data_IF_729555158435
#
_entry.id   IF_729555158435
#
_cell.length_a   1.000
_cell.length_b   1.000
_cell.length_c   1.000
_cell.angle_alpha   90.00
_cell.angle_beta   90.00
_cell.angle_gamma   90.00
#
_symmetry.space_group_name_H-M   'P 1'
#
loop_
_entity.id
_entity.type
_entity.pdbx_description
1 polymer ?
#
# COMPACT_ATOMS: atom_id res chain seq x y z
N UNK A 1 5.65 8.25 20.96
CA UNK A 1 5.07 8.21 19.39
C UNK A 1 4.38 9.70 19.49
N UNK A 2 4.87 10.68 19.88
CA UNK A 2 4.14 12.17 19.39
C UNK A 2 4.94 12.84 17.68
N UNK A 3 5.53 11.91 17.40
CA UNK A 3 6.80 12.55 16.40
C UNK A 3 6.26 11.55 14.93
N UNK A 4 5.68 10.40 15.08
CA UNK A 4 4.77 9.63 13.68
C UNK A 4 3.87 10.07 13.13
N UNK A 5 4.17 10.21 11.54
CA UNK A 5 3.14 10.91 10.79
C UNK A 5 1.66 9.98 10.35
N UNK A 6 1.15 9.29 11.47
CA UNK A 6 0.25 8.85 10.90
C UNK A 6 -1.17 9.32 11.08
N UNK A 7 -1.91 8.93 10.12
CA UNK A 7 -3.69 9.31 9.92
C UNK A 7 -4.44 8.29 10.40
N UNK A 8 -5.58 8.17 11.31
CA UNK A 8 -6.34 6.95 11.45
C UNK A 8 -7.44 7.52 10.02
N UNK A 9 -7.81 6.20 9.13
CA UNK A 9 -8.83 6.49 8.29
C UNK A 9 -9.20 5.23 8.48
N UNK A 10 -10.43 5.84 8.19
CA UNK A 10 -11.54 4.86 8.03
C UNK A 10 -12.80 5.11 6.77
N UNK A 11 -13.01 3.31 6.66
CA UNK A 11 -13.97 3.03 5.52
C UNK A 11 -15.65 2.42 6.30
N UNK A 12 -16.56 2.80 6.07
CA UNK A 12 -17.49 2.56 6.88
C UNK A 12 -18.92 2.44 5.68
N UNK A 13 -20.13 2.01 5.96
CA UNK A 13 -20.83 2.00 5.33
C UNK A 13 -22.13 1.24 6.43
N UNK A 14 -23.63 1.62 6.64
CA UNK A 14 -25.15 1.47 7.22
C UNK A 14 -25.87 0.68 6.51
N UNK A 15 -26.91 0.23 7.60
CA UNK A 15 -27.45 -0.38 6.95
C UNK A 15 -29.10 0.83 7.17
N UNK A 16 -28.28 1.36 5.79
CA UNK A 16 -29.48 2.49 4.74
C UNK A 16 -30.97 1.93 4.67
N UNK A 17 -31.68 3.17 4.44
CA UNK A 17 -33.20 2.74 3.89
C UNK A 17 -32.97 3.38 2.97
N UNK A 18 -33.83 2.95 1.47
CA UNK A 18 -34.04 3.75 0.65
C UNK A 18 -35.01 5.19 0.36
N UNK A 19 -34.96 6.00 0.05
CA UNK A 19 -35.51 7.42 0.00
C UNK A 19 -35.83 7.63 1.67
N UNK A 20 -35.35 7.38 2.81
CA UNK A 20 -35.66 7.33 3.92
C UNK A 20 -34.61 8.05 5.12
N UNK A 21 -33.86 9.75 4.51
CA UNK A 21 -32.93 10.27 4.97
C UNK A 21 -32.90 10.62 6.85
N UNK A 22 -33.83 10.24 6.83
CA UNK A 22 -33.66 10.57 8.47
C UNK A 22 -33.65 9.93 9.13
N UNK A 23 -33.93 8.50 8.61
CA UNK A 23 -33.14 7.11 9.02
C UNK A 23 -31.59 7.18 8.63
N UNK A 24 -31.73 7.24 7.90
CA UNK A 24 -29.69 7.21 6.76
C UNK A 24 -28.93 8.13 7.70
N UNK A 25 -29.66 9.65 8.43
CA UNK A 25 -28.90 10.80 9.14
C UNK A 25 -28.66 9.83 10.55
N UNK A 26 -30.02 9.04 11.11
CA UNK A 26 -29.64 8.98 12.22
C UNK A 26 -28.33 7.66 12.35
N UNK A 27 -28.53 6.25 11.02
CA UNK A 27 -27.05 5.54 10.93
C UNK A 27 -25.68 6.24 10.80
N UNK A 28 -25.79 7.47 10.31
CA UNK A 28 -24.83 7.81 9.45
C UNK A 28 -24.09 8.47 11.14
N UNK A 29 -24.70 9.12 11.59
CA UNK A 29 -24.45 9.77 13.06
C UNK A 29 -24.09 8.57 14.24
N UNK A 30 -24.57 7.49 13.95
CA UNK A 30 -24.10 6.52 15.27
C UNK A 30 -22.83 5.98 14.42
N UNK A 31 -22.41 5.95 13.00
CA UNK A 31 -21.23 5.39 12.91
C UNK A 31 -20.21 6.51 13.13
N UNK A 32 -20.64 8.01 12.63
CA UNK A 32 -19.99 8.75 12.88
C UNK A 32 -18.93 8.91 14.63
N UNK A 33 -19.99 8.99 15.56
CA UNK A 33 -20.04 8.46 16.73
C UNK A 33 -19.07 7.57 17.16
N UNK A 34 -19.14 6.47 16.64
CA UNK A 34 -18.82 4.87 16.65
C UNK A 34 -17.26 5.30 16.50
N UNK A 35 -16.62 6.07 14.96
CA UNK A 35 -15.43 6.72 14.64
C UNK A 35 -14.42 7.59 15.55
N UNK A 36 -15.29 8.29 16.01
CA UNK A 36 -15.19 9.47 16.73
C UNK A 36 -14.25 9.02 18.54
N UNK A 37 -15.12 7.88 18.45
CA UNK A 37 -14.71 7.27 19.96
C UNK A 37 -13.24 6.84 19.64
N UNK A 38 -13.28 5.96 18.40
CA UNK A 38 -12.01 5.15 18.18
C UNK A 38 -10.94 6.17 18.12
N UNK A 39 -10.81 7.27 17.40
CA UNK A 39 -9.80 8.00 17.34
C UNK A 39 -9.45 8.44 15.97
N UNK A 40 -10.79 7.98 14.72
CA UNK A 40 -10.37 8.42 13.42
C UNK A 40 -11.00 9.90 13.11
N UNK A 41 -9.86 10.08 12.02
CA UNK A 41 -9.53 11.72 11.93
C UNK A 41 -10.37 11.72 10.50
N UNK A 42 -10.74 10.77 9.50
CA UNK A 42 -11.32 10.60 8.12
C UNK A 42 -12.02 9.65 8.06
N UNK A 43 -12.97 9.87 7.73
CA UNK A 43 -14.15 8.84 7.39
C UNK A 43 -14.72 8.76 5.91
N UNK A 44 -15.00 7.85 5.33
CA UNK A 44 -15.68 8.03 4.11
C UNK A 44 -16.91 6.98 4.30
N UNK A 45 -18.44 7.48 3.64
CA UNK A 45 -19.35 6.61 3.56
C UNK A 45 -19.75 6.15 1.91
N UNK A 46 -20.30 5.89 1.58
CA UNK A 46 -20.58 4.99 0.59
C UNK A 46 -21.26 6.09 -0.50
N UNK A 47 -21.45 6.39 -1.93
CA UNK A 47 -22.09 6.89 -2.70
C UNK A 47 -23.51 7.41 -2.25
N UNK A 48 -24.19 8.65 -2.58
CA UNK A 48 -25.71 8.60 -2.41
C UNK A 48 -26.27 7.89 -0.72
N UNK A 49 -25.21 7.85 -0.04
CA UNK A 49 -25.71 7.01 1.18
C UNK A 49 -26.94 7.92 2.12
N UNK A 50 -27.11 9.28 1.86
CA UNK A 50 -27.90 9.58 2.39
C UNK A 50 -29.23 9.47 1.99
N UNK A 51 -29.55 9.17 1.13
CA UNK A 51 -30.80 8.79 0.10
C UNK A 51 -30.77 7.49 0.02
N UNK A 52 -29.49 6.99 -0.14
CA UNK A 52 -29.61 5.63 -1.23
C UNK A 52 -29.34 5.66 -2.22
N UNK A 53 -29.05 4.85 -3.38
CA UNK A 53 -27.83 4.88 -4.75
C UNK A 53 -29.60 4.60 -5.56
N UNK A 54 -29.73 3.43 -4.68
CA UNK A 54 -31.19 2.64 -5.38
C UNK A 54 -32.34 3.72 -5.92
N UNK A 55 -32.43 4.70 -5.55
CA UNK A 55 -33.73 5.77 -5.16
C UNK A 55 -34.36 5.96 -7.15
N UNK A 56 -33.63 5.72 -7.83
CA UNK A 56 -34.43 5.74 -9.00
C UNK A 56 -34.94 7.44 -9.64
N UNK A 57 -35.60 7.07 -10.38
CA UNK A 57 -36.62 8.15 -10.45
C UNK A 57 -37.00 9.23 -9.56
N UNK A 58 -37.20 9.02 -8.20
CA UNK A 58 -37.28 9.58 -6.95
C UNK A 58 -36.50 10.79 -6.88
N UNK A 59 -35.33 11.04 -7.38
CA UNK A 59 -34.46 11.62 -7.24
C UNK A 59 -34.51 13.04 -7.83
N UNK A 60 -35.92 12.90 -8.52
CA UNK A 60 -36.21 13.95 -9.14
C UNK A 60 -37.26 14.47 -8.20
N UNK A 61 -37.79 14.36 -7.41
CA UNK A 61 -38.83 14.78 -6.28
C UNK A 61 -37.97 15.70 -5.32
N UNK A 62 -38.85 16.97 -5.28
CA UNK A 62 -37.98 17.78 -4.49
C UNK A 62 -38.21 17.57 -3.03
N UNK A 63 -39.26 16.90 -2.47
CA UNK A 63 -39.35 16.13 -1.39
C UNK A 63 -38.07 15.77 -1.17
N UNK A 64 -38.01 14.92 -1.62
CA UNK A 64 -36.37 13.34 -1.52
C UNK A 64 -34.90 14.64 -1.17
N UNK A 65 -35.01 15.86 -2.25
CA UNK A 65 -33.71 16.30 -2.06
C UNK A 65 -34.18 17.65 -1.07
N UNK A 66 -34.96 18.13 -0.76
CA UNK A 66 -34.89 19.07 0.27
C UNK A 66 -34.45 18.03 1.60
N UNK A 67 -35.36 16.62 1.64
CA UNK A 67 -34.77 15.96 3.13
C UNK A 67 -33.22 15.44 3.21
N UNK A 68 -33.07 15.32 2.17
CA UNK A 68 -31.33 15.39 2.08
C UNK A 68 -30.33 15.93 2.21
N UNK A 69 -31.21 17.49 1.81
CA UNK A 69 -30.26 18.54 2.34
C UNK A 69 -30.56 19.02 3.77
N UNK A 70 -31.50 18.94 4.59
CA UNK A 70 -31.84 19.02 5.91
C UNK A 70 -30.92 17.67 6.56
N UNK A 71 -31.38 16.80 5.96
CA UNK A 71 -30.57 15.85 7.08
C UNK A 71 -28.78 16.40 7.20
N UNK A 72 -28.02 16.43 6.08
CA UNK A 72 -26.93 16.85 5.62
C UNK A 72 -26.38 18.34 6.71
N UNK A 73 -27.51 18.91 7.18
CA UNK A 73 -27.02 20.02 7.73
C UNK A 73 -27.54 19.82 9.22
N UNK A 74 -28.19 18.88 9.52
CA UNK A 74 -28.51 18.33 10.87
C UNK A 74 -26.79 17.79 11.51
N UNK A 75 -26.73 16.61 10.68
CA UNK A 75 -25.16 16.47 10.53
C UNK A 75 -24.30 17.13 10.76
N UNK A 76 -23.92 18.12 10.27
CA UNK A 76 -23.30 19.42 10.01
C UNK A 76 -23.13 19.66 11.80
N UNK A 77 -24.60 19.92 12.52
CA UNK A 77 -24.79 20.74 13.51
C UNK A 77 -24.43 19.82 14.60
N UNK A 78 -24.39 18.48 14.38
CA UNK A 78 -24.36 17.37 15.35
C UNK A 78 -22.69 17.04 15.32
N UNK A 79 -21.99 17.91 14.37
CA UNK A 79 -20.48 16.86 14.30
C UNK A 79 -19.74 18.58 14.71
N UNK A 80 -20.41 19.47 15.06
CA UNK A 80 -19.28 20.34 15.28
C UNK A 80 -18.33 20.71 16.33
N UNK A 81 -18.72 19.58 17.19
CA UNK A 81 -17.58 19.28 18.39
C UNK A 81 -16.60 18.28 17.56
N UNK A 82 -16.39 17.86 16.79
CA UNK A 82 -15.38 16.99 16.07
C UNK A 82 -14.48 17.03 15.05
N UNK A 83 -13.53 17.36 15.78
CA UNK A 83 -12.24 17.66 14.51
C UNK A 83 -11.56 16.40 13.22
N UNK A 84 -12.85 16.23 12.53
CA UNK A 84 -13.09 14.67 11.59
C UNK A 84 -13.25 15.38 10.19
N UNK A 85 -12.97 15.13 8.96
CA UNK A 85 -13.24 14.75 7.80
C UNK A 85 -14.13 13.89 8.02
N UNK A 86 -15.40 13.97 7.37
CA UNK A 86 -16.26 13.25 7.23
C UNK A 86 -16.89 13.57 5.39
N UNK A 87 -16.77 12.11 4.58
CA UNK A 87 -17.35 12.44 3.63
C UNK A 87 -18.66 11.72 2.99
N UNK A 88 -19.83 11.88 2.64
CA UNK A 88 -21.42 11.43 2.83
C UNK A 88 -21.61 11.68 0.75
N UNK A 89 -21.91 10.89 0.74
CA UNK A 89 -22.41 10.61 -0.87
C UNK A 89 -23.87 11.17 -0.59
N UNK A 90 -23.94 12.22 -1.40
CA UNK A 90 -25.57 12.72 -1.91
C UNK A 90 -25.87 13.06 -2.66
N UNK A 91 -27.40 13.33 -3.19
CA UNK A 91 -27.76 14.02 -5.34
C UNK A 91 -28.40 15.65 -4.62
N UNK A 92 -27.45 16.27 -5.42
CA UNK A 92 -27.40 17.94 -4.88
C UNK A 92 -27.57 18.17 -6.46
N UNK A 93 -28.89 19.52 -6.31
CA UNK A 93 -29.02 20.34 -8.11
C UNK A 93 -28.12 21.74 -7.98
N UNK A 94 -27.48 21.88 -9.17
CA UNK A 94 -26.67 22.96 -9.36
C UNK A 94 -27.00 23.42 -10.70
N UNK A 95 -27.31 24.36 -10.99
CA UNK A 95 -27.68 25.41 -12.08
C UNK A 95 -29.16 24.15 -13.01
N UNK A 96 -30.03 23.90 -12.05
CA UNK A 96 -30.62 23.59 -12.14
C UNK A 96 -30.49 21.66 -13.32
N UNK A 97 -29.72 21.03 -12.79
CA UNK A 97 -29.16 19.64 -13.07
C UNK A 97 -28.65 19.38 -12.04
N UNK A 98 -29.58 18.18 -12.39
CA UNK A 98 -28.93 17.14 -10.71
C UNK A 98 -27.62 16.55 -11.05
N UNK A 99 -26.37 16.14 -10.06
CA UNK A 99 -25.38 15.59 -9.83
C UNK A 99 -25.35 14.56 -8.72
N UNK A 100 -24.58 13.53 -8.79
CA UNK A 100 -24.18 13.10 -7.50
C UNK A 100 -22.80 13.01 -7.13
N UNK A 101 -22.93 13.61 -6.03
CA UNK A 101 -22.11 13.85 -5.03
C UNK A 101 -21.34 13.64 -4.12
N UNK A 102 -20.15 13.79 -3.82
CA UNK A 102 -19.05 13.58 -2.57
C UNK A 102 -19.37 15.15 -1.70
N UNK A 103 -20.32 14.44 -0.68
CA UNK A 103 -20.16 16.23 0.19
C UNK A 103 -19.49 15.93 1.37
N UNK A 104 -17.97 17.05 1.80
CA UNK A 104 -17.62 16.89 3.06
C UNK A 104 -17.54 17.84 3.86
N UNK A 105 -17.68 17.29 5.16
CA UNK A 105 -17.92 17.94 6.19
C UNK A 105 -16.95 18.07 7.04
N UNK A 106 -16.06 18.94 7.65
CA UNK A 106 -15.23 19.52 8.72
C UNK A 106 -15.53 20.47 10.17
N UNK A 107 -15.47 19.81 11.30
CA UNK A 107 -16.13 20.51 12.28
C UNK A 107 -17.48 21.19 12.41
N UNK A 108 -18.51 20.86 12.12
CA UNK A 108 -19.73 20.77 11.49
C UNK A 108 -19.75 21.76 10.98
N UNK A 109 -18.51 22.29 9.61
CA UNK A 109 -19.26 23.30 8.41
C UNK A 109 -18.37 22.20 7.12
N UNK A 110 -19.84 22.56 6.10
CA UNK A 110 -20.15 22.31 4.59
C UNK A 110 -18.55 22.97 4.32
N UNK A 111 -17.26 22.29 3.69
CA UNK A 111 -16.13 22.66 3.34
C UNK A 111 -16.36 22.53 1.89
N UNK A 112 -16.43 21.22 1.03
CA UNK A 112 -16.41 21.43 -0.17
C UNK A 112 -17.72 20.51 -0.97
N UNK A 113 -18.13 20.66 -2.11
CA UNK A 113 -18.77 19.32 -2.60
C UNK A 113 -18.79 19.47 -4.31
N UNK A 114 -18.36 17.79 -4.82
CA UNK A 114 -17.60 17.17 -5.59
C UNK A 114 -18.43 16.27 -6.73
N UNK A 115 -18.66 16.29 -7.25
CA UNK A 115 -19.50 15.85 -8.57
C UNK A 115 -18.73 14.63 -8.93
N UNK A 116 -19.16 13.42 -8.69
CA UNK A 116 -18.89 12.38 -9.63
C UNK A 116 -18.63 12.88 -11.34
N UNK A 117 -17.75 12.14 -12.53
CA UNK A 117 -17.41 12.39 -13.62
C UNK A 117 -17.78 11.49 -14.20
N UNK A 118 -17.69 10.14 -14.24
CA UNK A 118 -17.97 9.47 -15.45
C UNK A 118 -19.22 8.23 -14.20
N UNK A 119 -20.28 8.64 -15.25
CA UNK A 119 -21.93 8.20 -15.29
C UNK A 119 -21.59 6.91 -15.55
N UNK A 120 -21.93 5.67 -15.10
CA UNK A 120 -21.92 4.43 -16.12
C UNK A 120 -23.61 4.49 -16.40
N UNK A 121 -24.05 4.23 -17.62
CA UNK A 121 -24.76 3.90 -18.25
C UNK A 121 -25.31 2.59 -19.41
N UNK A 122 -24.15 1.54 -18.87
CA UNK A 122 -24.68 0.34 -19.26
C UNK A 122 -25.13 -1.04 -18.19
N UNK A 123 -25.16 -2.19 -19.17
CA UNK A 123 -26.01 -3.29 -18.21
C UNK A 123 -27.62 -2.50 -17.16
N UNK A 124 -26.67 -2.72 -15.96
CA UNK A 124 -27.57 -2.66 -14.95
C UNK A 124 -27.70 -1.20 -14.37
N UNK A 125 -26.88 -0.20 -15.01
CA UNK A 125 -26.43 0.86 -14.74
C UNK A 125 -27.16 1.92 -15.37
N UNK A 126 -27.76 2.90 -15.01
CA UNK A 126 -28.98 4.05 -15.65
C UNK A 126 -28.52 5.81 -15.53
N UNK A 127 -27.31 5.64 -14.86
CA UNK A 127 -27.00 6.90 -13.82
C UNK A 127 -27.32 8.50 -14.75
N UNK A 128 -26.83 8.06 -16.74
CA UNK A 128 -27.54 9.47 -16.76
C UNK A 128 -28.28 9.59 -17.15
N UNK A 129 -29.63 8.85 -16.73
CA UNK A 129 -31.21 8.77 -16.63
C UNK A 129 -31.41 10.08 -15.25
N UNK A 130 -30.57 10.31 -14.32
CA UNK A 130 -30.90 11.25 -13.43
C UNK A 130 -29.46 11.83 -13.06
N UNK A 131 -28.43 12.04 -13.22
CA UNK A 131 -27.41 12.54 -13.00
C UNK A 131 -26.76 13.18 -14.17
N UNK A 132 -26.14 14.60 -14.16
CA UNK A 132 -25.00 14.92 -15.03
C UNK A 132 -23.53 14.72 -14.75
N UNK A 133 -22.50 14.58 -15.53
CA UNK A 133 -21.79 14.57 -15.07
C UNK A 133 -20.36 15.76 -14.38
N UNK A 134 -19.96 15.49 -13.58
CA UNK A 134 -19.13 16.72 -12.84
C UNK A 134 -18.00 17.34 -14.05
N UNK A 135 -17.62 16.43 -15.17
CA UNK A 135 -16.82 16.89 -15.61
C UNK A 135 -16.31 17.90 -16.33
N UNK A 136 -15.49 19.01 -16.37
CA UNK A 136 -15.53 20.43 -16.43
C UNK A 136 -15.88 21.55 -15.47
N UNK A 137 -16.71 20.75 -14.41
CA UNK A 137 -16.50 21.86 -13.45
C UNK A 137 -16.02 22.12 -12.39
N UNK A 138 -15.51 23.23 -13.03
CA UNK A 138 -14.30 24.22 -11.87
C UNK A 138 -14.45 25.35 -11.76
N UNK A 139 -13.77 25.94 -10.46
CA UNK A 139 -14.27 27.20 -9.65
C UNK A 139 -15.02 28.09 -9.61
N UNK A 140 -16.29 26.63 -9.73
CA UNK A 140 -17.94 27.06 -9.19
C UNK A 140 -17.81 27.41 -7.35
N UNK A 141 -19.36 27.73 -7.11
CA UNK A 141 -19.90 27.92 -5.39
C UNK A 141 -21.15 27.37 -5.44
N UNK A 142 -21.82 27.04 -4.77
CA UNK A 142 -22.98 26.60 -4.09
C UNK A 142 -23.66 26.79 -3.36
N UNK A 143 -24.55 27.62 -2.95
CA UNK A 143 -25.47 27.81 -1.74
C UNK A 143 -26.13 26.33 -1.50
N UNK A 144 -25.59 25.39 -0.55
CA UNK A 144 -26.34 24.75 -0.16
C UNK A 144 -26.12 24.35 1.49
N UNK A 145 -27.17 23.88 1.92
CA UNK A 145 -27.51 24.21 3.62
C UNK A 145 -27.23 25.45 4.21
N UNK A 146 -27.65 27.10 3.16
CA UNK A 146 -27.48 27.85 3.65
C UNK A 146 -25.59 28.55 3.77
N UNK A 147 -24.91 27.83 3.15
CA UNK A 147 -23.47 28.02 3.42
C UNK A 147 -23.14 28.44 1.60
N UNK A 148 -22.09 29.14 1.31
CA UNK A 148 -21.23 28.94 0.52
C UNK A 148 -20.12 28.51 0.02
N UNK A 149 -19.98 27.59 -0.74
CA UNK A 149 -19.17 26.15 -0.49
C UNK A 149 -18.77 25.90 -2.07
N UNK A 150 -17.07 25.49 -1.85
CA UNK A 150 -16.45 24.79 -3.14
C UNK A 150 -17.75 24.02 -3.78
N UNK A 151 -17.73 24.26 -5.34
CA UNK A 151 -18.47 22.52 -6.00
C UNK A 151 -17.67 22.69 -7.58
N UNK A 152 -17.06 21.81 -7.41
CA UNK A 152 -16.08 21.24 -8.50
C UNK A 152 -15.49 19.76 -8.39
N UNK A 153 -14.74 19.69 -9.69
CA UNK A 153 -13.48 18.60 -9.54
C UNK A 153 -12.33 18.83 -9.67
N UNK A 154 -11.84 20.14 -9.54
CA UNK A 154 -10.68 20.79 -8.75
C UNK A 154 -10.66 20.98 -7.31
N UNK A 155 -10.96 20.22 -6.72
CA UNK A 155 -10.56 20.53 -5.37
C UNK A 155 -10.04 19.21 -4.57
N UNK A 156 -9.25 19.80 -3.60
CA UNK A 156 -8.37 19.31 -2.50
C UNK A 156 -8.55 19.72 -1.36
N UNK A 157 -8.39 18.64 -0.62
CA UNK A 157 -8.16 19.25 1.18
C UNK A 157 -7.09 18.95 1.57
N UNK A 158 -6.44 20.04 2.42
CA UNK A 158 -5.38 20.15 2.80
C UNK A 158 -5.31 20.53 4.43
N UNK A 159 -4.76 19.29 5.44
CA UNK A 159 -5.11 19.60 6.71
C UNK A 159 -4.30 20.50 7.09
N UNK A 160 -4.53 21.59 7.65
CA UNK A 160 -3.50 22.95 8.10
C UNK A 160 -2.41 22.79 9.30
N UNK A 161 -2.87 21.73 9.84
CA UNK A 161 -1.86 20.82 11.16
C UNK A 161 -1.36 19.58 11.03
N UNK A 162 -1.21 18.91 9.17
CA UNK A 162 -0.55 17.58 9.28
C UNK A 162 -0.25 18.27 7.19
N UNK A 163 1.06 18.89 7.18
CA UNK A 163 1.06 19.24 5.58
C UNK A 163 1.76 18.22 4.77
N UNK A 164 1.44 16.55 4.90
CA UNK A 164 1.36 15.65 4.38
C UNK A 164 0.16 14.91 4.21
N UNK A 165 -0.54 15.85 4.92
CA UNK A 165 -2.03 15.05 4.75
C UNK A 165 -2.72 15.81 3.81
N UNK A 166 -3.09 15.54 2.41
CA UNK A 166 -3.93 15.97 1.69
C UNK A 166 -4.78 15.33 0.51
N UNK A 167 -6.13 15.44 1.48
CA UNK A 167 -7.16 14.28 0.59
C UNK A 167 -7.79 14.84 -0.44
N UNK A 168 -7.75 13.95 -1.97
CA UNK A 168 -8.65 13.82 -2.87
C UNK A 168 -9.98 13.12 -2.53
N UNK A 169 -10.82 13.50 -3.47
CA UNK A 169 -12.30 12.68 -3.32
C UNK A 169 -12.16 12.11 -4.75
N UNK A 170 -12.91 11.12 -5.65
CA UNK A 170 -13.86 10.29 -6.13
C UNK A 170 -14.76 9.77 -6.07
N UNK A 171 -15.83 9.52 -6.97
CA UNK A 171 -16.92 8.59 -6.91
C UNK A 171 -16.85 7.28 -7.59
N UNK A 172 -16.98 6.08 -7.37
CA UNK A 172 -17.22 4.84 -7.33
C UNK A 172 -16.74 4.83 -8.93
N UNK A 173 -17.38 4.56 -10.17
CA UNK A 173 -17.14 4.62 -11.79
C UNK A 173 -16.02 5.21 -12.02
N UNK A 174 -15.66 6.56 -11.20
CA UNK A 174 -14.26 7.62 -11.49
C UNK A 174 -13.36 6.62 -11.47
N UNK A 175 -13.46 5.52 -10.06
CA UNK A 175 -12.06 4.42 -10.60
C UNK A 175 -11.63 3.51 -11.41
N UNK A 176 -12.87 3.28 -12.41
CA UNK A 176 -12.88 1.89 -13.24
C UNK A 176 -12.48 2.94 -15.10
N UNK A 177 -12.45 3.97 -14.94
CA UNK A 177 -12.45 5.00 -15.79
C UNK A 177 -10.65 4.77 -16.52
N UNK A 178 -10.00 4.45 -17.76
CA UNK A 178 -9.10 4.23 -17.87
C UNK A 178 -8.19 5.52 -17.35
N UNK A 179 -8.34 6.15 -17.47
CA UNK A 179 -7.44 7.47 -16.13
C UNK A 179 -8.40 7.83 -15.76
N UNK A 180 -8.39 7.41 -13.61
CA UNK A 180 -9.14 7.77 -13.06
C UNK A 180 -8.78 9.19 -12.56
N UNK A 181 -9.67 9.76 -12.04
CA UNK A 181 -9.56 11.19 -11.43
C UNK A 181 -8.28 11.05 -10.05
N UNK A 182 -8.52 10.12 -9.72
CA UNK A 182 -7.25 9.67 -8.72
C UNK A 182 -5.83 9.89 -9.06
N UNK A 183 -5.59 9.78 -10.44
CA UNK A 183 -4.55 9.88 -11.37
C UNK A 183 -4.09 11.48 -11.12
N UNK A 184 -4.62 12.27 -11.35
CA UNK A 184 -4.60 13.62 -11.45
C UNK A 184 -4.46 14.38 -10.05
N UNK A 185 -5.26 13.78 -9.33
CA UNK A 185 -5.18 14.18 -7.90
C UNK A 185 -3.68 14.03 -7.00
N UNK A 186 -3.52 12.84 -6.83
CA UNK A 186 -2.26 12.51 -6.93
C UNK A 186 -1.31 13.19 -7.56
N UNK A 187 -0.68 13.49 -8.66
CA UNK A 187 -0.40 14.51 -9.05
C UNK A 187 0.35 15.70 -8.47
N UNK A 188 -1.57 16.24 -8.26
CA UNK A 188 -2.08 17.45 -7.70
C UNK A 188 -1.61 17.78 -6.51
N UNK A 189 -1.16 16.34 -5.48
CA UNK A 189 -0.48 16.23 -4.61
C UNK A 189 -1.40 16.05 -3.23
N UNK A 190 -2.50 15.09 -3.30
CA UNK A 190 -3.16 14.00 -2.59
C UNK A 190 -2.34 13.09 -2.27
N UNK A 191 -2.54 13.01 -1.22
CA UNK A 191 -1.72 11.76 -0.05
C UNK A 191 -2.76 10.63 0.03
N UNK A 192 -3.64 10.96 0.75
CA UNK A 192 -5.23 10.18 0.72
C UNK A 192 -5.99 10.13 -0.25
N UNK A 193 -6.91 9.36 -0.89
CA UNK A 193 -8.09 9.17 -1.62
C UNK A 193 -9.33 8.76 -1.56
N UNK A 194 -10.18 9.29 -1.16
CA UNK A 194 -11.36 8.52 -0.51
C UNK A 194 -12.41 8.45 -1.59
N UNK A 195 -12.69 7.10 -1.76
CA UNK A 195 -13.53 6.44 -3.12
C UNK A 195 -15.00 6.59 -1.89
N UNK A 196 -16.51 7.37 -2.57
CA UNK A 196 -17.39 6.96 -2.20
C UNK A 196 -18.16 6.09 -2.97
N UNK A 197 -18.81 4.52 -2.55
CA UNK A 197 -18.94 3.69 -4.21
C UNK A 197 -20.57 3.32 -3.80
N UNK A 198 -21.10 2.69 -4.82
CA UNK A 198 -22.59 1.93 -4.59
C UNK A 198 -22.00 0.87 -5.65
N UNK A 199 -21.33 0.06 -5.33
CA UNK A 199 -21.19 -1.14 -6.17
C UNK A 199 -21.35 -2.01 -6.19
N UNK A 200 -22.74 -2.84 -6.92
CA UNK A 200 -23.27 -4.19 -7.12
C UNK A 200 -22.34 -5.04 -6.38
N UNK A 201 -22.32 -6.06 -6.42
CA UNK A 201 -21.62 -7.51 -6.21
C UNK A 201 -22.30 -7.98 -7.55
N UNK A 202 -21.47 -9.04 -8.50
CA UNK A 202 -21.25 -9.64 -8.84
C UNK A 202 -20.23 -11.37 -8.61
N UNK A 203 -20.68 -12.33 -8.78
CA UNK A 203 -19.41 -13.56 -8.95
C UNK A 203 -18.38 -12.88 -9.18
N UNK A 204 -17.02 -13.53 -8.47
CA UNK A 204 -15.73 -12.31 -8.49
C UNK A 204 -14.97 -11.23 -8.43
N UNK A 205 -16.36 -10.32 -9.07
CA UNK A 205 -16.35 -8.60 -9.16
C UNK A 205 -15.71 -7.82 -7.70
N UNK A 206 -15.46 -8.84 -6.24
CA UNK A 206 -14.82 -8.21 -4.92
C UNK A 206 -12.99 -8.53 -5.37
N UNK A 207 -12.84 -9.37 -5.79
CA UNK A 207 -11.19 -9.50 -6.21
C UNK A 207 -11.01 -8.82 -7.17
N UNK A 208 -11.66 -8.72 -8.28
CA UNK A 208 -11.24 -7.64 -9.49
C UNK A 208 -11.16 -5.95 -8.68
N UNK A 209 -12.67 -5.58 -7.84
CA UNK A 209 -12.53 -4.66 -6.68
C UNK A 209 -10.87 -4.23 -5.91
N UNK A 210 -10.75 -5.15 -5.55
CA UNK A 210 -9.87 -5.56 -4.17
C UNK A 210 -8.55 -4.97 -5.29
N UNK A 211 -8.23 -5.68 -6.57
CA UNK A 211 -6.94 -5.74 -7.02
C UNK A 211 -7.19 -4.33 -7.86
N UNK A 212 -8.50 -3.72 -8.33
CA UNK A 212 -8.17 -1.86 -8.65
C UNK A 212 -8.14 -1.08 -7.68
N UNK A 213 -8.54 -1.32 -6.23
CA UNK A 213 -8.10 0.12 -5.46
C UNK A 213 -6.65 -0.34 -4.58
N UNK A 214 -6.34 -1.41 -4.95
CA UNK A 214 -4.49 -2.13 -4.50
C UNK A 214 -3.61 -1.27 -5.62
N UNK A 215 -3.82 -1.45 -7.12
CA UNK A 215 -3.20 -0.84 -8.00
C UNK A 215 -3.38 0.33 -7.79
N UNK A 216 -4.34 0.98 -7.30
CA UNK A 216 -4.66 2.32 -8.16
C UNK A 216 -4.09 3.15 -6.60
N UNK A 217 -3.56 2.75 -5.53
CA UNK A 217 -3.09 3.33 -4.68
C UNK A 217 -1.51 3.13 -4.67
N UNK A 218 -0.89 1.81 -5.55
CA UNK A 218 0.11 1.85 -5.83
C UNK A 218 0.73 3.41 -6.80
N UNK A 219 -0.18 2.78 -8.09
CA UNK A 219 0.00 4.18 -9.36
C UNK A 219 -0.08 5.15 -8.73
N UNK A 220 -0.56 5.62 -7.64
CA UNK A 220 -1.01 7.17 -7.33
C UNK A 220 0.46 7.45 -5.81
N UNK A 221 0.95 6.39 -5.85
CA UNK A 221 2.04 6.39 -4.17
C UNK A 221 1.24 7.03 -3.44
N UNK A 222 -0.14 6.82 -2.93
CA UNK A 222 -0.90 7.30 -2.62
C UNK A 222 -1.88 5.89 -1.20
N UNK A 223 -2.17 7.04 -0.12
CA UNK A 223 -3.75 5.56 0.25
C UNK A 223 -4.50 6.02 -0.15
N UNK A 224 -5.64 4.93 -0.05
CA UNK A 224 -7.18 4.92 -0.43
C UNK A 224 -7.88 4.16 0.28
N UNK A 225 -9.11 5.12 0.67
CA UNK A 225 -9.70 4.37 1.32
C UNK A 225 -10.95 4.25 0.76
N UNK A 226 -11.99 3.09 0.46
CA UNK A 226 -13.20 2.94 -0.62
C UNK A 226 -14.03 2.40 0.35
N UNK A 227 -15.51 2.78 0.17
CA UNK A 227 -16.59 2.71 0.83
C UNK A 227 -17.62 2.53 0.34
N UNK A 228 -17.81 1.12 0.02
CA UNK A 228 -18.91 0.86 -0.89
C UNK A 228 -20.60 0.53 -0.11
N UNK A 229 -21.44 0.92 -0.75
CA UNK A 229 -23.31 0.68 -0.32
C UNK A 229 -23.37 -0.86 0.29
N UNK A 230 -23.87 -0.90 0.97
CA UNK A 230 -24.39 -2.41 1.72
C UNK A 230 -25.52 -2.81 1.66
N UNK A 231 -26.31 -3.57 2.93
CA UNK A 231 -27.59 -3.77 3.16
C UNK A 231 -28.18 -2.36 3.31
N UNK A 232 -29.54 -2.64 2.69
CA UNK A 232 -30.41 -1.60 2.81
C UNK A 232 -30.75 -0.83 1.58
N UNK A 233 -29.78 -1.27 0.49
CA UNK A 233 -30.31 -1.00 -0.87
C UNK A 233 -31.47 -1.52 -1.51
N UNK A 234 -31.86 -1.39 -2.73
CA UNK A 234 -33.25 -2.12 -3.11
C UNK A 234 -32.50 -3.21 -4.28
N UNK A 235 -33.09 -4.27 -3.65
CA UNK A 235 -32.93 -5.77 -4.63
C UNK A 235 -34.02 -6.03 -5.21
N UNK A 236 -34.48 -5.15 -6.08
CA UNK A 236 -35.03 -4.67 -7.64
C UNK A 236 -34.35 -6.12 -8.52
N UNK A 237 -33.32 -5.00 -8.75
CA UNK A 237 -32.56 -5.84 -9.76
C UNK A 237 -31.06 -6.25 -9.51
N UNK A 238 -30.35 -5.67 -8.09
CA UNK A 238 -28.92 -5.60 -7.59
C UNK A 238 -28.85 -5.74 -5.91
N UNK A 239 -27.16 -6.48 -5.57
CA UNK A 239 -27.16 -6.64 -4.56
C UNK A 239 -26.41 -6.15 -3.78
N UNK A 240 -25.88 -5.29 -2.82
CA UNK A 240 -24.53 -4.40 -2.51
C UNK A 240 -23.89 -5.37 -1.24
N UNK A 241 -22.84 -5.64 -1.16
CA UNK A 241 -22.47 -6.83 -0.19
C UNK A 241 -21.60 -5.53 0.79
N UNK A 242 -21.62 -4.29 0.65
CA UNK A 242 -21.13 -3.46 1.94
C UNK A 242 -19.30 -3.69 1.52
N UNK A 243 -18.91 -3.79 0.33
CA UNK A 243 -17.11 -4.02 0.29
C UNK A 243 -16.66 -2.76 0.48
N UNK A 244 -15.46 -2.79 2.11
CA UNK A 244 -14.75 -1.51 1.97
C UNK A 244 -13.62 -1.71 2.29
N UNK A 245 -12.44 -0.70 1.75
CA UNK A 245 -11.02 -1.53 1.34
C UNK A 245 -10.11 -0.56 2.18
N UNK A 246 -9.11 -0.78 2.56
CA UNK A 246 -8.01 0.41 2.77
C UNK A 246 -6.61 -0.16 2.33
N UNK A 247 -6.06 0.69 1.59
CA UNK A 247 -4.49 0.37 0.74
C UNK A 247 -3.88 1.62 0.99
N UNK A 248 -2.94 1.18 1.05
CA UNK A 248 -1.34 2.12 0.80
C UNK A 248 -0.93 1.67 -0.11
N UNK A 249 -0.27 2.55 -1.28
CA UNK A 249 1.09 2.53 -2.14
C UNK A 249 0.98 0.96 -2.43
N UNK A 250 -0.24 0.36 -2.63
CA UNK A 250 0.10 -0.94 -3.31
C UNK A 250 -0.11 -2.50 -2.36
N UNK A 251 -0.23 -2.12 -1.00
CA UNK A 251 -0.54 -2.97 0.31
C UNK A 251 -1.83 -3.03 0.41
N UNK A 252 -3.13 -3.53 0.50
CA UNK A 252 -3.94 -3.63 1.15
C UNK A 252 -3.79 -3.64 2.86
N UNK A 253 -4.55 -2.83 3.55
CA UNK A 253 -4.24 -2.64 5.29
C UNK A 253 -5.24 -3.06 5.79
N UNK A 254 -6.66 -3.06 5.35
CA UNK A 254 -7.59 -3.37 5.94
C UNK A 254 -8.85 -3.79 4.90
N UNK A 255 -9.77 -4.91 5.55
CA UNK A 255 -10.82 -4.94 4.27
C UNK A 255 -11.44 -5.48 5.52
N UNK A 256 -13.32 -5.54 4.89
CA UNK A 256 -14.25 -5.42 5.80
C UNK A 256 -14.81 -7.06 5.05
N UNK A 257 -15.42 -7.23 6.47
CA UNK A 257 -16.50 -8.85 6.04
C UNK A 257 -17.28 -8.22 5.73
N UNK A 258 -17.90 -8.82 4.12
CA UNK A 258 -18.98 -8.53 3.45
C UNK A 258 -20.57 -8.86 3.69
N UNK A 259 -21.37 -8.63 3.95
CA UNK A 259 -23.22 -8.89 3.73
C UNK A 259 -23.36 -8.62 5.21
N UNK A 260 -22.78 -7.65 5.93
CA UNK A 260 -23.27 -7.17 7.23
C UNK A 260 -24.46 -7.04 6.99
N UNK A 261 -25.32 -6.65 8.06
CA UNK A 261 -26.89 -6.68 8.27
C UNK A 261 -26.55 -5.04 8.92
N UNK A 262 -26.07 -4.49 10.00
CA UNK A 262 -25.65 -3.50 10.45
C UNK A 262 -24.91 -2.41 9.89
N UNK A 263 -24.21 -3.02 8.70
CA UNK A 263 -22.79 -2.77 8.01
C UNK A 263 -21.83 -2.79 8.71
N UNK A 264 -20.67 -1.97 8.23
CA UNK A 264 -19.27 -1.84 8.68
C UNK A 264 -19.05 -0.87 9.18
N UNK A 265 -17.50 -0.86 9.57
CA UNK A 265 -16.16 -0.05 9.93
C UNK A 265 -14.90 -0.51 10.64
N UNK A 266 -14.45 -0.39 9.42
CA UNK A 266 -12.89 -0.40 9.48
C UNK A 266 -12.33 0.29 9.20
N UNK A 267 -11.06 0.36 9.75
CA UNK A 267 -9.92 1.80 10.02
C UNK A 267 -8.82 0.82 9.84
N UNK A 268 -7.77 1.87 9.83
CA UNK A 268 -6.19 1.59 9.96
C UNK A 268 -5.09 3.32 10.04
N UNK A 269 -3.86 2.78 10.60
CA UNK A 269 -3.82 3.73 10.62
C UNK A 269 -2.45 4.05 9.28
N UNK A 270 -2.66 5.03 8.21
CA UNK A 270 -2.15 5.64 7.16
C UNK A 270 -0.68 5.67 7.46
N UNK A 271 0.28 5.64 6.83
CA UNK A 271 1.62 6.46 7.19
C UNK A 271 2.05 7.24 6.15
N UNK A 272 2.26 8.20 6.20
CA UNK A 272 2.33 9.14 5.19
C UNK A 272 3.60 9.90 5.27
N UNK A 273 4.36 9.57 6.38
CA UNK A 273 6.03 9.23 5.97
C UNK A 273 6.44 8.45 4.95
N UNK A 274 5.89 7.22 4.76
CA UNK A 274 6.39 6.24 3.64
C UNK A 274 5.90 6.93 2.23
N UNK A 275 5.00 7.13 2.57
CA UNK A 275 4.26 7.60 0.80
C UNK A 275 5.09 8.83 0.57
N UNK A 276 5.31 10.24 1.43
CA UNK A 276 6.03 11.23 1.12
C UNK A 276 7.93 10.83 0.90
N UNK A 277 7.98 9.54 1.16
CA UNK A 277 9.19 9.34 0.80
C UNK A 277 9.22 8.54 -0.37
N UNK A 278 8.28 8.04 -0.73
CA UNK A 278 8.59 7.11 -2.00
C UNK A 278 8.00 7.95 -2.76
N UNK A 279 7.38 8.91 -3.11
CA UNK A 279 7.30 10.08 -4.13
C UNK A 279 8.71 11.34 -4.05
N UNK A 280 9.63 11.40 -3.01
CA UNK A 280 10.69 12.34 -2.79
C UNK A 280 11.94 11.23 -3.55
N UNK A 281 11.57 9.97 -3.74
CA UNK A 281 12.64 8.79 -4.44
C UNK A 281 12.47 8.61 -5.89
N UNK A 282 11.06 7.90 -5.98
CA UNK A 282 10.98 7.85 -7.57
C UNK A 282 10.31 9.13 -8.34
N UNK A 283 11.91 8.97 -8.89
CA UNK A 283 11.76 10.38 -10.01
C UNK A 283 11.01 10.65 -11.15
N UNK A 284 10.15 9.26 -11.52
CA UNK A 284 9.01 9.30 -12.72
C UNK A 284 7.89 9.76 -12.02
N UNK A 285 7.29 9.52 -10.71
CA UNK A 285 6.33 10.24 -10.17
C UNK A 285 6.78 11.98 -10.33
N UNK A 286 5.84 12.70 -11.11
CA UNK A 286 5.80 14.38 -11.09
C UNK A 286 5.32 14.84 -10.35
N UNK A 287 4.72 15.68 -9.75
CA UNK A 287 3.88 16.59 -9.49
C UNK A 287 3.57 17.44 -10.19
N UNK A 288 2.01 17.63 -10.36
CA UNK A 288 2.12 18.28 -12.01
C UNK A 288 1.65 19.91 -11.37
N UNK A 289 1.38 21.18 -11.89
CA UNK A 289 1.51 22.14 -11.45
C UNK A 289 -0.11 22.44 -11.04
N UNK A 290 0.02 22.93 -9.42
CA UNK A 290 -1.13 22.87 -8.53
C UNK A 290 -1.87 24.00 -9.06
N UNK A 291 -2.11 25.06 -10.16
CA UNK A 291 -3.08 25.66 -10.41
C UNK A 291 -3.94 25.00 -10.89
N UNK A 292 -4.23 24.51 -11.59
CA UNK A 292 -5.50 23.54 -11.77
C UNK A 292 -6.43 23.27 -10.40
N UNK A 293 -6.10 22.90 -9.10
CA UNK A 293 -6.91 22.70 -8.44
C UNK A 293 -6.79 23.83 -7.16
N UNK A 294 -8.07 23.82 -6.85
CA UNK A 294 -8.37 24.72 -5.32
C UNK A 294 -8.16 24.16 -4.28
N UNK A 295 -7.44 24.59 -3.21
CA UNK A 295 -6.66 23.87 -1.51
C UNK A 295 -8.21 24.29 -1.18
N UNK A 296 -8.95 23.19 -0.40
CA UNK A 296 -9.64 23.78 0.82
C UNK A 296 -9.32 23.33 2.31
N UNK A 297 -9.23 24.43 3.48
CA UNK A 297 -8.50 23.86 4.15
C UNK A 297 -9.21 22.46 5.29
N UNK A 298 -8.91 21.99 6.14
CA UNK A 298 -9.51 21.50 7.12
C UNK A 298 -8.39 21.07 8.12
N UNK A 299 -9.09 20.67 9.30
CA UNK A 299 -8.21 20.51 10.63
C UNK A 299 -8.27 18.71 10.63
N UNK A 300 -7.82 18.40 11.51
CA UNK A 300 -7.90 17.20 12.54
C UNK A 300 -6.99 16.54 12.84
N UNK A 301 -6.97 16.07 14.24
CA UNK A 301 -6.07 16.11 14.93
C UNK A 301 -6.18 14.65 15.41
N UNK A 302 -4.77 14.12 15.95
CA UNK A 302 -4.60 12.86 16.33
C UNK A 302 -5.04 13.08 17.72
N UNK A 303 -6.00 11.77 17.86
CA UNK A 303 -6.78 11.38 19.23
C UNK A 303 -6.12 10.06 20.03
N UNK A 304 -5.42 9.53 19.61
CA UNK A 304 -4.84 8.19 19.83
C UNK A 304 -3.47 7.88 19.90
N UNK A 305 -2.99 7.30 21.02
CA UNK A 305 -1.46 7.14 21.29
C UNK A 305 -1.00 5.51 20.57
N UNK A 306 -1.99 4.99 20.20
CA UNK A 306 -1.78 3.58 19.67
C UNK A 306 -1.78 3.29 18.27
N UNK A 307 -1.30 2.72 17.48
CA UNK A 307 -0.72 2.84 16.29
C UNK A 307 -2.02 1.48 15.56
N UNK A 308 -2.63 1.74 14.96
CA UNK A 308 -3.58 0.39 14.15
C UNK A 308 -3.47 -0.18 13.14
N UNK A 309 -1.95 -0.62 13.24
CA UNK A 309 -1.28 -1.02 12.12
C UNK A 309 -0.34 -2.05 12.32
N UNK A 310 -0.41 -3.33 11.93
CA UNK A 310 0.92 -4.71 12.10
C UNK A 310 2.23 -4.21 10.79
N UNK A 311 3.07 -4.33 11.11
CA UNK A 311 4.75 -4.18 10.48
C UNK A 311 4.74 -5.85 10.89
N UNK A 312 5.04 -6.52 9.80
CA UNK A 312 6.03 -7.85 9.46
C UNK A 312 7.39 -7.46 10.20
N UNK A 313 7.62 -8.16 11.00
CA UNK A 313 8.28 -8.60 11.33
C UNK A 313 9.98 -9.01 11.15
N UNK A 314 9.66 -9.37 9.61
CA UNK A 314 10.94 -10.03 8.66
C UNK A 314 9.77 -8.90 7.32
N UNK A 315 10.22 -8.22 7.20
CA UNK A 315 9.39 -7.48 5.78
C UNK A 315 9.83 -8.39 4.44
N UNK A 316 11.26 -8.77 4.52
CA UNK A 316 11.91 -9.66 3.22
C UNK A 316 11.00 -11.19 3.24
N UNK A 317 10.75 -11.58 3.95
CA UNK A 317 10.25 -12.96 4.35
C UNK A 317 8.85 -13.22 4.91
N UNK A 318 8.06 -13.85 3.26
CA UNK A 318 6.76 -13.90 3.51
C UNK A 318 5.99 -14.90 4.63
N UNK A 319 5.08 -14.77 5.19
CA UNK A 319 4.42 -15.91 6.36
C UNK A 319 3.32 -16.71 5.83
N UNK A 320 3.29 -16.61 4.10
CA UNK A 320 2.73 -18.15 3.75
C UNK A 320 3.44 -19.17 3.11
N UNK A 321 3.41 -19.89 3.21
CA UNK A 321 4.78 -20.80 2.83
C UNK A 321 4.31 -21.09 1.48
N UNK A 322 3.54 -20.80 0.62
CA UNK A 322 3.23 -20.75 -0.84
C UNK A 322 3.82 -19.70 -1.13
N UNK A 323 3.83 -18.60 -1.28
CA UNK A 323 4.55 -16.83 -1.17
C UNK A 323 6.27 -17.39 -1.12
N UNK A 324 6.48 -17.82 0.01
CA UNK A 324 8.03 -17.91 0.57
C UNK A 324 8.61 -18.75 -0.18
N UNK A 325 7.90 -19.63 -0.76
CA UNK A 325 8.46 -20.63 -1.67
C UNK A 325 8.84 -20.22 -2.80
N UNK A 326 7.64 -19.41 -3.64
CA UNK A 326 7.74 -18.73 -4.32
C UNK A 326 9.03 -17.68 -4.98
N UNK A 327 8.76 -16.84 -3.32
CA UNK A 327 10.50 -15.78 -3.60
C UNK A 327 11.37 -16.49 -3.24
N UNK A 328 11.62 -17.67 -2.34
CA UNK A 328 12.92 -18.38 -2.42
C UNK A 328 13.34 -19.04 -3.67
N UNK A 329 12.36 -19.46 -4.78
CA UNK A 329 12.71 -19.60 -5.76
C UNK A 329 13.32 -18.48 -7.17
N UNK A 330 12.69 -17.35 -6.72
CA UNK A 330 12.66 -16.23 -7.02
C UNK A 330 14.05 -15.78 -7.18
N UNK A 331 14.30 -15.43 -5.91
CA UNK A 331 15.79 -15.06 -4.98
C UNK A 331 16.67 -15.99 -5.34
N UNK A 332 16.81 -17.56 -5.16
CA UNK A 332 17.52 -18.05 -5.98
C UNK A 332 18.12 -18.09 -7.66
N UNK A 333 17.10 -18.24 -8.01
CA UNK A 333 16.93 -18.09 -9.77
C UNK A 333 17.56 -16.63 -10.17
N UNK A 334 17.64 -15.82 -9.49
CA UNK A 334 18.21 -14.13 -9.80
C UNK A 334 19.54 -14.39 -9.69
N UNK A 335 20.13 -14.67 -8.61
CA UNK A 335 21.67 -15.17 -8.34
C UNK A 335 22.10 -15.82 -9.13
N UNK A 336 21.33 -17.29 -9.53
CA UNK A 336 21.93 -18.24 -10.94
C UNK A 336 21.98 -17.18 -12.23
N UNK A 337 21.39 -16.99 -12.49
CA UNK A 337 21.53 -15.86 -13.79
C UNK A 337 22.10 -14.91 -13.90
N UNK A 338 22.47 -13.91 -12.33
CA UNK A 338 23.28 -13.11 -12.91
C UNK A 338 24.61 -13.72 -12.49
N UNK A 339 25.08 -14.75 -12.12
CA UNK A 339 26.59 -15.15 -12.27
C UNK A 339 26.55 -16.04 -13.24
N UNK A 340 25.58 -16.51 -13.64
CA UNK A 340 25.61 -17.48 -15.13
C UNK A 340 26.12 -16.42 -15.76
N UNK A 341 25.75 -14.86 -16.48
CA UNK A 341 25.92 -13.98 -17.48
C UNK A 341 27.39 -13.66 -16.94
N UNK A 342 27.49 -13.80 -15.77
CA UNK A 342 28.94 -13.28 -15.25
C UNK A 342 30.15 -13.89 -15.84
N UNK A 343 30.10 -15.35 -15.37
CA UNK A 343 30.93 -16.46 -16.32
C UNK A 343 30.80 -16.52 -17.73
N UNK A 344 29.90 -16.57 -18.39
CA UNK A 344 30.23 -16.27 -19.69
C UNK A 344 30.94 -15.45 -20.21
N UNK A 345 30.55 -14.02 -19.74
CA UNK A 345 31.38 -12.81 -20.08
C UNK A 345 32.54 -12.66 -20.12
N UNK A 346 33.29 -13.03 -18.74
CA UNK A 346 34.66 -12.84 -18.79
C UNK A 346 35.45 -14.09 -19.01
N UNK A 347 34.52 -15.17 -19.76
CA UNK A 347 35.33 -16.75 -20.08
C UNK A 347 36.13 -17.27 -19.23
N UNK A 348 36.02 -17.05 -18.01
CA UNK A 348 36.52 -17.54 -16.70
C UNK A 348 36.29 -18.99 -16.71
N UNK A 349 37.20 -19.66 -16.30
CA UNK A 349 37.51 -21.40 -16.37
C UNK A 349 37.31 -22.25 -15.23
N UNK A 350 37.74 -21.46 -14.25
CA UNK A 350 37.09 -22.13 -13.19
C UNK A 350 35.67 -20.77 -12.34
N UNK A 351 35.16 -21.21 -10.45
CA UNK A 351 34.83 -20.52 -10.05
C UNK A 351 35.46 -21.10 -8.51
N UNK A 352 35.87 -19.90 -7.87
CA UNK A 352 36.02 -20.33 -6.39
C UNK A 352 35.74 -19.57 -5.08
N UNK A 353 35.23 -20.18 -4.59
CA UNK A 353 34.57 -20.35 -3.23
C UNK A 353 35.28 -20.63 -2.20
N UNK A 354 34.78 -20.15 -0.97
CA UNK A 354 35.49 -20.42 0.22
C UNK A 354 34.51 -20.99 1.18
N UNK A 355 34.39 -22.19 1.45
CA UNK A 355 33.23 -22.77 2.19
C UNK A 355 33.40 -23.08 3.58
N UNK A 356 32.95 -22.47 4.40
CA UNK A 356 32.88 -21.73 5.56
C UNK A 356 31.94 -23.07 6.72
N UNK A 357 30.92 -23.82 6.04
CA UNK A 357 29.79 -24.24 6.57
C UNK A 357 28.78 -23.43 7.26
N UNK A 358 28.67 -22.25 7.32
CA UNK A 358 27.74 -21.28 7.36
C UNK A 358 26.81 -21.43 6.33
N UNK A 359 25.35 -20.31 6.63
CA UNK A 359 24.30 -20.30 5.64
C UNK A 359 24.89 -19.60 4.32
N UNK A 360 25.86 -18.77 4.31
CA UNK A 360 25.79 -17.76 3.09
C UNK A 360 26.97 -18.53 2.20
N UNK A 361 28.28 -18.85 2.54
CA UNK A 361 28.69 -19.43 1.81
C UNK A 361 28.21 -21.14 1.12
N UNK A 362 27.12 -21.73 1.95
CA UNK A 362 26.24 -22.85 1.55
C UNK A 362 25.28 -22.43 0.43
N UNK A 363 24.99 -21.36 0.46
CA UNK A 363 23.90 -20.96 -0.42
C UNK A 363 24.32 -20.34 -1.77
N UNK A 364 25.69 -19.70 -1.40
CA UNK A 364 26.79 -19.56 -2.39
C UNK A 364 27.21 -20.38 -3.28
N UNK A 365 27.77 -21.70 -2.49
CA UNK A 365 28.37 -22.88 -3.46
C UNK A 365 26.69 -23.32 -4.08
N UNK A 366 25.80 -23.71 -3.91
CA UNK A 366 24.54 -24.04 -4.34
C UNK A 366 23.66 -22.92 -5.60
N UNK A 367 24.03 -22.23 -5.95
CA UNK A 367 24.00 -21.01 -6.93
C UNK A 367 25.33 -21.17 -7.73
N UNK A 368 26.81 -21.35 -7.44
CA UNK A 368 28.08 -22.09 -8.33
C UNK A 368 27.29 -23.35 -9.11
N UNK A 369 27.09 -24.47 -8.19
CA UNK A 369 26.41 -25.75 -8.50
C UNK A 369 25.28 -25.20 -9.93
N UNK A 370 24.34 -24.74 -9.29
CA UNK A 370 22.84 -24.21 -10.33
C UNK A 370 23.55 -23.70 -11.58
N UNK A 371 24.33 -22.87 -11.72
CA UNK A 371 24.87 -22.03 -12.78
C UNK A 371 25.81 -23.27 -13.71
N UNK A 372 26.89 -24.10 -13.21
CA UNK A 372 27.18 -25.12 -14.27
C UNK A 372 25.78 -25.70 -14.83
N UNK A 373 24.73 -26.50 -14.32
CA UNK A 373 23.95 -26.98 -14.84
C UNK A 373 23.28 -26.22 -15.67
N UNK A 374 23.04 -24.95 -15.10
CA UNK A 374 22.15 -24.70 -16.41
C UNK A 374 22.90 -23.84 -17.68
N UNK A 375 24.15 -23.37 -17.51
CA UNK A 375 25.75 -23.64 -18.75
C UNK A 375 25.45 -24.52 -19.36
N UNK A 376 25.22 -25.94 -18.68
CA UNK A 376 25.98 -27.41 -19.25
C UNK A 376 27.15 -27.65 -19.46
N UNK A 377 28.08 -26.79 -17.93
CA UNK A 377 29.42 -26.67 -17.88
C UNK A 377 29.51 -28.15 -16.82
N UNK A 378 31.22 -28.55 -16.16
CA UNK A 378 31.35 -29.38 -15.48
C UNK A 378 31.25 -28.90 -13.90
N UNK A 379 31.00 -29.68 -13.05
CA UNK A 379 30.81 -29.17 -11.92
C UNK A 379 32.02 -29.02 -11.26
N UNK A 380 32.62 -29.81 -11.73
CA UNK A 380 34.53 -29.71 -11.40
C UNK A 380 35.04 -28.47 -11.99
N UNK A 381 34.52 -27.28 -13.09
CA UNK A 381 34.92 -25.76 -12.91
C UNK A 381 34.74 -25.52 -11.22
N UNK A 382 33.71 -25.54 -10.54
CA UNK A 382 33.90 -25.35 -9.24
C UNK A 382 34.83 -25.77 -8.36
N UNK A 383 35.75 -24.91 -7.65
CA UNK A 383 36.95 -24.83 -6.39
C UNK A 383 36.19 -24.46 -5.45
N UNK A 384 35.57 -25.39 -4.71
CA UNK A 384 35.61 -25.06 -3.36
C UNK A 384 36.54 -25.40 -2.45
N UNK A 385 37.12 -24.33 -1.21
CA UNK A 385 38.20 -24.24 -0.33
C UNK A 385 37.38 -24.04 0.98
N UNK A 386 38.11 -25.13 2.17
CA UNK A 386 38.15 -24.76 3.08
C UNK A 386 39.10 -24.45 3.83
N UNK A 387 39.17 -23.90 4.63
CA UNK A 387 40.20 -22.78 5.24
C UNK A 387 39.98 -22.83 6.90
N UNK A 388 40.42 -24.19 7.30
CA UNK A 388 39.99 -23.88 8.39
C UNK A 388 41.29 -23.10 9.26
N UNK A 389 41.31 -22.10 10.88
CA UNK A 389 41.91 -21.64 11.59
C UNK A 389 41.59 -21.70 12.93
N UNK A 390 41.91 -21.29 14.24
CA UNK A 390 42.30 -21.40 14.88
C UNK A 390 40.83 -21.18 16.17
N UNK A 391 39.57 -20.93 14.83
CA UNK A 391 37.92 -20.85 16.06
C UNK A 391 37.63 -21.94 14.91
N UNK A 392 37.97 -22.56 14.08
CA UNK A 392 37.12 -24.13 13.43
C UNK A 392 36.34 -24.80 13.97
N UNK A 393 35.27 -25.02 14.56
CA UNK A 393 34.86 -26.03 15.37
C UNK A 393 34.36 -27.82 14.05
N UNK A 394 34.40 -28.97 14.40
CA UNK A 394 34.65 -29.97 13.92
C UNK A 394 33.25 -29.87 13.29
N UNK A 395 32.15 -29.27 13.65
CA UNK A 395 30.92 -29.79 13.30
C UNK A 395 30.56 -28.85 11.57
N UNK A 396 30.97 -27.54 12.15
CA UNK A 396 31.15 -26.75 10.64
C UNK A 396 31.88 -26.72 9.45
N UNK A 397 33.14 -27.37 10.29
CA UNK A 397 33.89 -27.88 8.89
C UNK A 397 33.02 -29.24 8.53
N UNK A 398 32.70 -30.25 9.38
CA UNK A 398 32.38 -31.26 8.87
C UNK A 398 30.92 -31.50 7.73
N UNK A 399 30.05 -30.26 7.95
CA UNK A 399 29.13 -29.70 7.31
C UNK A 399 29.49 -29.07 5.91
N UNK A 400 30.16 -28.26 6.01
CA UNK A 400 30.83 -27.68 4.22
C UNK A 400 31.44 -28.76 4.12
N UNK A 401 32.43 -29.69 4.45
CA UNK A 401 33.05 -31.29 3.46
C UNK A 401 32.25 -32.10 2.75
N UNK A 402 30.90 -32.45 4.00
CA UNK A 402 29.71 -33.03 3.32
C UNK A 402 29.19 -32.72 2.14
N UNK A 403 28.80 -31.60 2.65
CA UNK A 403 28.25 -30.80 1.48
C UNK A 403 29.23 -30.93 0.19
N UNK A 404 30.21 -30.23 -0.04
CA UNK A 404 31.02 -30.31 -1.17
C UNK A 404 31.26 -31.56 -1.61
N UNK A 405 31.25 -32.73 -0.54
CA UNK A 405 31.61 -33.73 -1.41
C UNK A 405 30.49 -34.34 -2.16
N UNK A 406 29.55 -34.22 -1.77
CA UNK A 406 27.92 -34.48 -2.10
C UNK A 406 27.44 -34.03 -3.53
N UNK A 407 27.54 -32.51 -3.44
CA UNK A 407 27.85 -31.72 -4.83
C UNK A 407 28.41 -32.31 -5.71
N UNK A 408 29.52 -33.12 -6.03
CA UNK A 408 30.53 -33.59 -6.68
C UNK A 408 31.73 -32.52 -7.49
N UNK A 409 31.82 -30.99 -6.58
CA UNK A 409 32.30 -30.24 -6.88
C UNK A 409 33.99 -30.21 -6.63
N UNK A 410 34.92 -29.88 -7.02
CA UNK A 410 36.48 -29.40 -6.93
C UNK A 410 36.63 -29.22 -5.50
N UNK A 411 37.39 -30.04 -4.40
CA UNK A 411 37.55 -29.87 -3.00
C UNK A 411 39.34 -29.37 -2.49
N UNK A 412 39.51 -28.90 -2.09
CA UNK A 412 40.46 -28.13 -1.49
C UNK A 412 40.46 -27.70 0.00
N UNK A 413 41.38 -28.07 1.40
CA UNK A 413 41.96 -27.83 2.29
C UNK A 413 43.04 -27.45 2.08
N UNK A 414 43.12 -26.08 2.95
CA UNK A 414 44.10 -25.44 3.46
C UNK A 414 43.99 -24.44 4.55
N UNK A 415 44.90 -25.31 5.37
CA UNK A 415 44.87 -24.16 6.77
C UNK A 415 45.60 -22.98 7.15
N UNK A 416 44.91 -22.16 7.08
CA UNK A 416 45.42 -20.31 7.94
C UNK A 416 46.49 -20.44 9.08
N UNK A 417 46.61 -21.57 9.76
CA UNK A 417 47.23 -21.22 11.27
C UNK A 417 48.67 -20.40 11.19
N UNK A 418 49.49 -21.21 10.40
CA UNK A 418 50.72 -21.43 10.14
C UNK A 418 51.12 -19.40 9.34
N UNK A 419 50.13 -19.32 8.96
CA UNK A 419 50.28 -17.65 8.16
C UNK A 419 50.11 -16.53 8.70
N UNK A 420 48.62 -17.26 9.62
CA UNK A 420 48.35 -15.78 10.36
C UNK A 420 49.38 -16.21 11.80
N UNK A 421 49.83 -17.40 12.25
CA UNK A 421 50.91 -17.00 13.37
C UNK A 421 52.15 -16.09 12.54
N UNK A 422 52.78 -16.68 11.90
CA UNK A 422 53.55 -15.55 11.01
C UNK A 422 53.28 -13.86 10.85
N UNK A 423 51.61 -13.99 10.62
CA UNK A 423 51.47 -12.68 10.34
C UNK A 423 51.63 -11.79 11.77
N UNK A 424 50.73 -12.30 12.96
CA UNK A 424 50.68 -12.08 14.29
C UNK A 424 52.42 -11.51 14.65
N UNK A 425 53.28 -12.53 14.53
CA UNK A 425 54.43 -12.54 14.93
C UNK A 425 55.27 -10.90 14.23
N UNK A 426 55.13 -10.90 12.83
CA UNK A 426 55.07 -9.50 12.46
C UNK A 426 54.82 -8.17 12.90
N UNK A 427 53.89 -8.48 13.16
CA UNK A 427 53.11 -7.31 13.28
C UNK A 427 53.01 -6.98 14.86
N UNK A 428 54.00 -7.76 15.55
CA UNK A 428 54.07 -7.87 17.09
C UNK A 428 52.83 -8.17 17.80
N UNK A 429 51.53 -8.51 17.16
CA UNK A 429 50.18 -9.15 18.20
C UNK A 429 50.63 -10.57 18.46
N UNK A 430 49.98 -10.28 19.84
CA UNK A 430 50.07 -11.70 20.64
C UNK A 430 49.14 -12.31 20.76
N UNK A 431 49.29 -13.95 19.92
CA UNK A 431 48.01 -14.59 19.79
C UNK A 431 47.21 -14.73 20.70
N UNK A 432 47.36 -14.73 22.36
CA UNK A 432 46.32 -14.97 23.10
C UNK A 432 45.59 -14.09 23.40
N UNK A 433 46.03 -12.62 22.73
CA UNK A 433 45.04 -11.67 22.56
C UNK A 433 43.83 -11.38 21.18
N UNK A 434 42.78 -12.22 21.67
CA UNK A 434 41.45 -12.45 20.75
C UNK A 434 40.44 -10.91 20.89
N UNK A 435 41.53 -10.12 19.80
CA UNK A 435 40.81 -8.78 19.43
C UNK A 435 40.72 -8.72 18.34
N UNK A 436 40.21 -7.57 17.41
CA UNK A 436 39.80 -7.12 16.21
C UNK A 436 40.71 -7.47 15.67
N UNK A 437 41.74 -7.36 15.85
CA UNK A 437 43.24 -7.77 14.49
C UNK A 437 43.40 -9.26 14.60
N UNK A 438 43.28 -10.03 15.60
CA UNK A 438 43.34 -11.12 15.51
C UNK A 438 41.99 -11.95 14.51
N UNK A 439 40.89 -11.48 14.75
CA UNK A 439 39.69 -11.95 13.42
C UNK A 439 40.03 -11.69 11.98
N UNK A 440 40.35 -10.14 12.04
CA UNK A 440 40.67 -9.51 10.96
C UNK A 440 42.03 -10.31 10.03
N UNK A 441 42.95 -10.54 11.00
CA UNK A 441 44.22 -11.63 9.82
C UNK A 441 43.32 -12.70 9.37
N UNK A 442 42.93 -13.53 10.34
CA UNK A 442 42.18 -14.55 9.65
C UNK A 442 41.26 -14.38 8.84
N UNK A 443 40.65 -13.65 8.75
CA UNK A 443 40.08 -12.87 7.48
C UNK A 443 40.45 -12.79 6.13
N UNK A 444 41.80 -12.06 6.38
CA UNK A 444 42.53 -11.46 5.58
C UNK A 444 43.30 -12.55 4.81
N UNK A 445 43.66 -13.58 5.40
CA UNK A 445 44.45 -14.86 5.08
C UNK A 445 43.71 -15.50 3.96
N UNK A 446 42.47 -15.88 4.37
CA UNK A 446 41.72 -16.46 3.40
C UNK A 446 41.22 -15.76 2.34
N UNK A 447 40.72 -14.72 2.51
CA UNK A 447 41.36 -13.76 1.17
C UNK A 447 41.82 -13.95 0.13
N UNK A 448 43.41 -14.05 0.90
CA UNK A 448 44.51 -14.00 0.23
C UNK A 448 44.99 -14.77 -0.78
N UNK A 449 44.15 -16.27 -0.32
CA UNK A 449 44.65 -18.07 -0.63
C UNK A 449 43.50 -17.78 -1.51
N UNK A 450 42.38 -17.21 -1.24
CA UNK A 450 41.29 -17.94 -2.48
C UNK A 450 41.63 -16.62 -3.85
N UNK A 451 42.18 -15.53 -3.58
CA UNK A 451 42.47 -14.82 -4.80
C UNK A 451 43.75 -15.01 -5.62
N UNK A 452 44.70 -15.84 -4.32
CA UNK A 452 45.82 -16.15 -5.68
C UNK A 452 45.73 -17.92 -6.25
N UNK A 453 44.74 -18.17 -5.64
CA UNK A 453 43.55 -19.78 -6.53
C UNK A 453 43.19 -19.40 -7.50
N UNK A 454 42.70 -18.09 -7.70
CA UNK A 454 41.99 -17.89 -8.54
C UNK A 454 42.56 -17.64 -9.76
N UNK A 455 44.01 -16.59 -9.67
CA UNK A 455 45.11 -16.12 -10.21
C UNK A 455 45.40 -17.67 -10.80
N UNK A 456 45.75 -18.77 -10.25
CA UNK A 456 46.35 -19.95 -10.65
C UNK A 456 45.53 -20.76 -11.52
N UNK A 457 44.19 -20.81 -11.61
CA UNK A 457 43.65 -21.69 -11.54
C UNK A 457 42.00 -20.58 -12.88
N UNK A 458 42.90 -19.37 -13.42
CA UNK A 458 42.05 -18.76 -14.35
C UNK A 458 40.75 -18.86 -13.86
N UNK A 459 40.53 -18.47 -12.89
CA UNK A 459 39.13 -18.47 -12.45
C UNK A 459 38.62 -16.68 -12.09
#
# INVERSE_FOLDING_TARGET
MKNMNFVRVAAANIDLKVADCSHNKRKLLEKINEAWNKGIEIIAFPELTITGYTCGDLFFQKFLLGESESAIKDIMELTSDKDMLIAIGAPIEFNNKLYNCAVIINCGTLIAIIPKIYLPNYNEFYEQRWFNSGVGIKGCEIDYCGNQVPFGTDILMRCQNNPNLVVGVELCEDLWAVIPPSSYLSMAGATLILNLSASNDLVGKSQYRRDLVVNQSARCLAAYAYASAGYGESTTDLVFGGHCLIAENGKLLSESEKYLLQGNLIFTDIDLDIISHDRKKISTFKAENHSNYRDVPFMAYQRHNEVERSYQKQPFVPQEDNEMLRRCEEIFNIQTIGLSKRIQHIGSKSMLIGVSGGLDSTLALLVCVKTCEKLGLDKKMIKAVTMPGFGTTDRTYQNAVQLIESLGVDFREISIEEACRLHFKNIGHDESIRDITYENTQARERTQILMDLANMHEG
#
